data_IF_782029367699
#
_entry.id   IF_782029367699
#
_cell.length_a   1.000
_cell.length_b   1.000
_cell.length_c   1.000
_cell.angle_alpha   90.00
_cell.angle_beta   90.00
_cell.angle_gamma   90.00
#
_symmetry.space_group_name_H-M   'P 1'
#
loop_
_entity.id
_entity.type
_entity.pdbx_description
1 polymer ?
#
# COMPACT_ATOMS: atom_id res chain seq x y z
N UNK A 1 -1.18 -4.99 -11.82
CA UNK A 1 -1.19 -2.95 -11.79
C UNK A 1 -1.98 -2.43 -12.44
N UNK A 2 -2.96 -2.65 -12.33
CA UNK A 2 -4.63 -2.33 -12.99
C UNK A 2 -4.87 -1.65 -11.56
N UNK A 3 -4.78 -2.29 -10.48
CA UNK A 3 -5.21 -1.40 -9.14
C UNK A 3 -4.81 -0.14 -8.96
N UNK A 4 -3.57 0.35 -9.64
CA UNK A 4 -3.09 1.49 -9.15
C UNK A 4 -3.19 2.34 -10.88
N UNK A 5 -3.16 2.38 -11.64
CA UNK A 5 -3.02 3.16 -12.55
C UNK A 5 -4.28 3.23 -13.12
N UNK A 6 -5.55 2.53 -12.65
CA UNK A 6 -7.10 2.74 -12.90
C UNK A 6 -7.47 4.45 -12.76
N UNK A 7 -8.13 5.28 -13.53
CA UNK A 7 -8.81 5.95 -12.96
C UNK A 7 -9.46 5.99 -11.31
N UNK A 8 -8.46 6.80 -10.50
CA UNK A 8 -8.95 6.59 -9.24
C UNK A 8 -8.28 5.58 -8.65
N UNK A 9 -6.96 5.02 -9.19
CA UNK A 9 -6.41 4.21 -8.70
C UNK A 9 -5.88 4.08 -7.20
N UNK A 10 -5.74 2.98 -6.29
CA UNK A 10 -4.98 2.85 -5.40
C UNK A 10 -4.27 3.86 -4.84
N UNK A 11 -4.04 4.65 -3.72
CA UNK A 11 -2.99 5.30 -3.48
C UNK A 11 -2.62 4.76 -1.82
N UNK A 12 -3.71 3.96 -1.20
CA UNK A 12 -2.93 3.11 -0.38
C UNK A 12 -2.69 2.30 0.14
N UNK A 13 -2.56 1.64 0.77
CA UNK A 13 -2.14 -0.01 1.18
C UNK A 13 -3.89 -0.19 1.09
N UNK A 14 -5.13 0.12 2.12
CA UNK A 14 -6.28 -0.32 2.35
C UNK A 14 -7.09 -0.28 0.75
N UNK A 15 -6.59 0.86 0.30
CA UNK A 15 -6.87 0.77 -1.24
C UNK A 15 -6.48 -0.01 -1.72
N UNK A 16 -5.29 -0.69 -1.79
CA UNK A 16 -5.25 -2.08 -2.50
C UNK A 16 -5.76 -3.06 -2.15
N UNK A 17 -5.54 -3.60 -1.14
CA UNK A 17 -6.44 -4.53 0.08
C UNK A 17 -7.92 -5.03 -0.34
N UNK A 18 -8.70 -3.90 -0.71
CA UNK A 18 -10.26 -3.45 -1.38
C UNK A 18 -10.21 -3.61 -3.22
N UNK A 19 -9.24 -3.30 -3.61
CA UNK A 19 -9.93 -3.99 -4.78
C UNK A 19 -8.84 -5.31 -5.14
N UNK A 20 -7.79 -5.76 -4.53
CA UNK A 20 -7.37 -7.26 -5.43
C UNK A 20 -7.93 -7.91 -4.03
N UNK A 21 -8.42 -8.21 -3.01
CA UNK A 21 -8.14 -8.54 -1.47
C UNK A 21 -6.96 -9.04 -1.39
N UNK A 22 -5.74 -8.33 -1.64
CA UNK A 22 -4.80 -9.15 -0.95
C UNK A 22 -4.64 -8.86 0.34
N UNK A 23 -3.96 -9.44 1.39
CA UNK A 23 -4.28 -9.63 2.83
C UNK A 23 -5.45 -10.15 3.73
N UNK A 24 -6.27 -10.37 2.76
CA UNK A 24 -7.70 -10.33 3.60
C UNK A 24 -7.89 -11.79 3.85
N UNK A 25 -6.95 -12.61 3.67
CA UNK A 25 -6.84 -14.46 4.49
C UNK A 25 -6.31 -14.71 6.07
N UNK A 26 -6.05 -15.60 6.03
CA UNK A 26 -5.63 -16.14 7.42
C UNK A 26 -4.47 -15.24 8.06
N UNK A 27 -3.46 -14.89 7.16
CA UNK A 27 -2.03 -14.34 7.53
C UNK A 27 -2.69 -12.61 7.64
N UNK A 28 -3.47 -12.22 7.47
CA UNK A 28 -3.87 -11.00 7.24
C UNK A 28 -3.36 -9.53 6.73
N UNK A 29 -2.93 -10.12 6.20
CA UNK A 29 -1.48 -9.18 5.17
C UNK A 29 -0.22 -9.45 5.84
N UNK A 30 -0.11 -10.02 6.45
CA UNK A 30 1.52 -10.72 7.42
C UNK A 30 2.59 -10.70 6.60
N UNK A 31 2.69 -11.00 5.11
CA UNK A 31 3.46 -11.09 4.30
C UNK A 31 3.13 -10.54 2.86
N UNK A 32 2.13 -9.67 2.47
CA UNK A 32 1.93 -9.52 1.01
C UNK A 32 1.93 -7.54 1.15
N UNK A 33 1.80 -7.14 2.81
CA UNK A 33 1.84 -6.08 2.72
C UNK A 33 2.93 -5.17 2.68
N UNK A 34 4.55 -5.43 3.02
CA UNK A 34 6.01 -4.74 2.95
C UNK A 34 5.77 -4.62 1.13
N UNK A 35 5.59 -5.96 0.56
CA UNK A 35 5.37 -5.73 -1.30
C UNK A 35 4.44 -4.98 -1.64
N UNK A 36 2.97 -4.70 -1.31
CA UNK A 36 2.45 -3.79 -1.49
C UNK A 36 2.90 -2.65 -1.50
N UNK A 37 3.30 -2.12 0.01
CA UNK A 37 4.39 -0.68 0.13
C UNK A 37 5.22 -0.64 -0.91
N UNK A 38 6.31 -1.40 -1.63
CA UNK A 38 7.33 -1.45 -2.52
C UNK A 38 6.90 -1.26 -3.55
N UNK A 39 5.73 -1.59 -3.96
CA UNK A 39 4.95 -1.79 -5.40
C UNK A 39 4.15 -0.39 -5.14
N UNK A 40 3.58 0.08 -4.25
CA UNK A 40 3.05 1.59 -4.46
C UNK A 40 4.36 2.60 -4.79
N UNK A 41 5.40 2.71 -4.02
CA UNK A 41 6.44 3.47 -3.58
C UNK A 41 6.94 3.42 -5.07
N UNK A 42 7.27 2.33 -5.60
CA UNK A 42 7.66 2.50 -7.28
C UNK A 42 6.51 2.95 -8.27
N UNK A 43 5.17 2.78 -7.93
CA UNK A 43 4.33 3.11 -9.27
C UNK A 43 3.68 4.49 -8.82
N UNK A 44 3.71 5.24 -7.50
CA UNK A 44 3.66 6.64 -6.84
C UNK A 44 4.62 7.50 -6.96
N UNK A 45 6.17 6.80 -7.30
CA UNK A 45 7.09 7.78 -7.29
C UNK A 45 7.78 7.93 -6.08
N UNK A 46 7.20 7.37 -4.63
CA UNK A 46 7.10 8.12 -3.16
C UNK A 46 7.84 7.47 -2.44
N UNK A 47 8.71 7.73 -1.53
CA UNK A 47 9.20 6.75 -0.58
C UNK A 47 8.65 5.62 0.17
N UNK A 48 8.97 5.09 0.34
CA UNK A 48 8.16 3.88 1.15
C UNK A 48 7.53 4.05 2.46
N UNK A 49 8.37 5.40 2.91
CA UNK A 49 7.79 6.04 4.19
C UNK A 49 6.41 6.73 4.02
N UNK A 50 6.43 7.83 2.74
CA UNK A 50 5.62 8.27 2.64
C UNK A 50 4.33 7.59 2.36
N UNK A 51 4.17 6.07 2.17
CA UNK A 51 2.76 5.18 1.83
C UNK A 51 2.07 5.49 3.00
N UNK A 52 1.15 5.15 2.88
CA UNK A 52 -0.19 5.64 4.01
C UNK A 52 -0.75 4.27 3.92
N UNK A 53 -1.43 3.77 4.94
CA UNK A 53 -2.33 2.53 5.50
C UNK A 53 -3.74 2.74 4.93
N UNK A 54 -4.26 3.95 5.22
CA UNK A 54 -5.62 4.42 4.61
C UNK A 54 -5.24 6.15 4.48
N UNK A 55 -5.62 7.07 6.04
CA UNK A 55 -5.79 8.47 6.03
C UNK A 55 -3.94 9.21 6.02
N UNK A 56 -4.26 10.22 5.85
CA UNK A 56 -3.11 10.80 6.33
C UNK A 56 -2.39 10.94 7.43
N UNK A 57 -1.54 10.83 7.82
CA UNK A 57 -0.65 10.47 8.97
C UNK A 57 -1.15 9.10 9.51
N UNK A 58 -1.13 8.29 8.35
CA UNK A 58 -1.18 6.65 9.00
C UNK A 58 -0.07 6.08 7.94
N UNK A 59 1.33 6.73 8.20
CA UNK A 59 2.41 6.10 7.23
C UNK A 59 2.89 5.02 7.83
N UNK A 60 2.80 4.07 7.41
CA UNK A 60 3.53 2.31 7.52
C UNK A 60 4.19 1.91 8.10
N UNK A 61 5.45 2.95 7.69
CA UNK A 61 7.28 3.03 7.93
C UNK A 61 7.32 4.50 8.96
N UNK A 62 7.65 3.81 9.76
CA UNK A 62 8.62 4.84 10.67
C UNK A 62 10.12 5.73 9.86
N UNK A 63 10.36 6.36 9.41
CA UNK A 63 11.88 5.99 8.90
C UNK A 63 12.98 5.89 10.16
N UNK A 64 13.80 5.23 10.40
CA UNK A 64 14.97 5.43 11.36
C UNK A 64 16.09 6.63 10.88
N UNK A 65 16.18 7.56 12.23
CA UNK A 65 16.86 8.57 11.98
C UNK A 65 17.97 7.94 11.73
#
# INVERSE_FOLDING_TARGET
>A
MDAIRRPCGARTVDGVKRRTRSGMGRCQGGFCESRIVEILSRELGKKPEEILKENKGSEILIGEE
#
